data_IF_826354328826
#
_entry.id   IF_826354328826
#
_cell.length_a   1.000
_cell.length_b   1.000
_cell.length_c   1.000
_cell.angle_alpha   90.00
_cell.angle_beta   90.00
_cell.angle_gamma   90.00
#
_symmetry.space_group_name_H-M   'P 1'
#
loop_
_entity.id
_entity.type
_entity.pdbx_description
1 polymer ?
#
# COMPACT_ATOMS: atom_id res chain seq x y z
N UNK A 1 -10.75 -2.20 18.37
CA UNK A 1 -11.44 -2.74 17.63
C UNK A 1 -11.57 -3.75 16.69
N UNK A 2 -12.02 -4.89 16.56
CA UNK A 2 -12.15 -5.92 15.53
C UNK A 2 -11.88 -5.28 14.11
N UNK A 3 -12.63 -4.58 13.81
CA UNK A 3 -12.02 -3.30 12.35
C UNK A 3 -10.72 -2.62 12.41
N UNK A 4 -9.83 -3.59 11.79
CA UNK A 4 -8.55 -2.74 11.98
C UNK A 4 -8.85 -1.37 10.98
N UNK A 5 -8.08 -0.34 11.57
CA UNK A 5 -7.80 0.55 11.23
C UNK A 5 -7.06 0.61 9.84
N UNK A 6 -7.91 1.49 8.79
CA UNK A 6 -7.76 2.11 7.45
C UNK A 6 -5.92 2.98 7.43
N UNK A 7 -5.20 2.50 7.20
CA UNK A 7 -3.80 3.11 6.72
C UNK A 7 -3.04 3.43 5.41
N UNK A 8 -2.25 4.73 5.54
CA UNK A 8 -1.74 4.54 4.37
C UNK A 8 -0.66 4.42 4.53
N UNK A 9 -0.23 4.28 5.55
CA UNK A 9 1.32 3.98 6.53
C UNK A 9 2.03 2.61 5.76
N UNK A 10 3.32 2.82 5.13
CA UNK A 10 4.21 1.36 5.31
C UNK A 10 5.42 1.48 5.62
N UNK A 11 5.56 0.44 6.25
CA UNK A 11 6.81 0.09 6.86
C UNK A 11 7.53 -0.96 6.37
N UNK A 12 9.21 -0.54 6.64
CA UNK A 12 10.46 -1.21 5.68
C UNK A 12 11.18 -1.59 7.14
N UNK A 13 11.58 -3.06 7.00
CA UNK A 13 12.50 -3.57 8.26
C UNK A 13 13.77 -4.37 7.47
N UNK A 14 14.95 -3.05 8.01
CA UNK A 14 16.04 -2.74 8.00
C UNK A 14 16.63 -4.28 8.77
N UNK A 15 17.26 -4.77 7.98
CA UNK A 15 18.05 -6.24 8.85
C UNK A 15 19.52 -5.79 9.12
N UNK A 16 20.16 -4.71 8.81
CA UNK A 16 21.51 -3.92 9.29
C UNK A 16 21.00 -3.39 10.35
N UNK A 17 19.97 -2.55 10.47
CA UNK A 17 19.66 -1.82 12.01
C UNK A 17 18.67 -3.01 12.34
N UNK A 18 18.28 -4.12 12.37
CA UNK A 18 17.28 -4.75 13.35
C UNK A 18 16.04 -3.72 13.31
N UNK A 19 15.75 -2.71 12.76
CA UNK A 19 14.20 -2.27 13.07
C UNK A 19 13.88 -1.71 11.45
N UNK A 20 12.68 -1.55 12.33
CA UNK A 20 11.88 -0.94 11.03
C UNK A 20 11.82 0.56 10.98
N UNK A 21 11.52 1.21 9.25
CA UNK A 21 11.83 2.43 9.15
C UNK A 21 10.44 2.82 8.19
N UNK A 22 9.47 3.75 8.45
CA UNK A 22 8.55 4.55 7.58
C UNK A 22 9.12 4.60 6.16
N UNK A 23 8.44 3.91 5.09
CA UNK A 23 8.53 4.90 3.85
C UNK A 23 7.16 5.63 3.85
N UNK A 24 7.40 6.22 2.33
CA UNK A 24 6.34 6.92 1.90
C UNK A 24 4.89 6.34 1.95
N UNK A 25 3.54 7.29 2.61
CA UNK A 25 2.55 6.44 2.74
C UNK A 25 2.06 6.43 1.04
N UNK A 26 0.88 5.58 1.21
CA UNK A 26 -0.02 5.36 -0.32
C UNK A 26 -0.88 6.49 -0.32
N UNK A 27 -1.23 6.66 -1.33
CA UNK A 27 -2.10 7.76 -1.94
C UNK A 27 -3.52 7.48 -1.36
N UNK A 28 -4.34 6.29 -1.16
CA UNK A 28 -5.32 6.36 -0.61
C UNK A 28 -5.16 4.90 0.64
N UNK A 29 -5.92 5.19 1.71
CA UNK A 29 -5.94 4.39 2.99
C UNK A 29 -6.28 3.76 2.39
N UNK A 30 -5.69 2.44 2.81
CA UNK A 30 -6.42 0.90 2.68
C UNK A 30 -6.42 0.12 3.60
N UNK A 31 -7.30 -0.46 3.92
CA UNK A 31 -7.59 -2.44 4.46
C UNK A 31 -8.13 -3.13 3.80
N UNK A 32 -8.03 -4.41 4.13
CA UNK A 32 -7.66 -5.98 3.46
C UNK A 32 -7.87 -5.56 2.23
N UNK A 33 -5.50 -5.11 2.03
CA UNK A 33 -5.29 -5.16 0.78
C UNK A 33 -4.91 -6.28 -0.04
N UNK A 34 -5.18 -6.63 -1.08
CA UNK A 34 -4.04 -7.68 -1.88
C UNK A 34 -2.25 -6.73 -2.40
N UNK A 35 -1.59 -7.52 -1.69
CA UNK A 35 -0.17 -7.07 -2.06
C UNK A 35 0.61 -8.16 -2.69
N UNK A 36 1.38 -7.37 -3.93
CA UNK A 36 2.60 -8.46 -4.56
C UNK A 36 3.90 -7.33 -5.22
N UNK A 37 4.62 -7.93 -5.31
CA UNK A 37 5.79 -7.74 -5.98
C UNK A 37 5.82 -8.10 -7.65
N UNK A 38 5.98 -6.75 -8.13
CA UNK A 38 6.13 -7.61 -9.63
C UNK A 38 7.45 -6.00 -10.48
N UNK A 39 8.31 -6.89 -10.99
CA UNK A 39 9.58 -6.08 -11.40
C UNK A 39 10.50 -5.04 -10.74
N UNK A 40 10.29 -5.59 -9.38
CA UNK A 40 10.79 -5.37 -8.29
C UNK A 40 10.30 -3.95 -7.62
N UNK A 41 8.93 -3.66 -7.73
CA UNK A 41 8.05 -2.74 -7.45
C UNK A 41 7.02 -3.27 -6.28
N UNK A 42 6.25 -2.69 -5.37
CA UNK A 42 5.25 -2.96 -4.51
C UNK A 42 4.08 -2.85 -5.16
N UNK A 43 2.55 -3.36 -5.41
CA UNK A 43 1.37 -3.19 -5.22
C UNK A 43 0.74 -3.29 -4.81
N UNK A 44 -0.04 -2.75 -3.74
CA UNK A 44 -1.47 -2.34 -3.53
C UNK A 44 -2.43 -2.25 -4.07
N UNK A 45 -3.43 -3.37 -4.24
CA UNK A 45 -4.05 -3.70 -5.23
C UNK A 45 -5.77 -3.87 -4.39
N UNK A 46 -6.48 -3.03 -4.42
CA UNK A 46 -7.81 -2.74 -4.35
C UNK A 46 -7.93 -2.97 -2.49
N UNK A 47 -9.20 -3.17 -1.76
CA UNK A 47 -9.21 -2.98 -0.56
C UNK A 47 -10.56 -2.14 0.07
N UNK A 48 -10.39 -1.62 1.24
CA UNK A 48 -11.67 -0.86 1.68
C UNK A 48 -11.03 0.19 2.42
N UNK A 49 -11.62 1.31 1.98
CA UNK A 49 -11.19 2.91 2.17
C UNK A 49 -12.06 3.28 3.66
N UNK A 50 -11.40 4.90 3.92
CA UNK A 50 -12.21 5.26 5.69
C UNK A 50 -13.56 4.96 5.50
N UNK A 51 -14.03 5.25 4.20
CA UNK A 51 -15.63 5.40 4.09
C UNK A 51 -16.36 4.13 3.95
N UNK A 52 -15.46 3.25 4.00
CA UNK A 52 -15.81 1.43 4.02
C UNK A 52 -16.46 1.16 2.71
N UNK A 53 -15.98 1.61 1.75
CA UNK A 53 -16.05 1.38 0.31
C UNK A 53 -15.16 0.53 -1.01
N UNK A 54 -15.39 -0.19 -1.45
CA UNK A 54 -14.75 -1.21 -2.12
C UNK A 54 -13.61 -0.45 -2.66
N UNK A 55 -12.65 -0.30 -3.05
CA UNK A 55 -11.35 -0.15 -3.81
C UNK A 55 -11.10 -1.01 -5.45
N UNK A 56 -11.44 -0.01 -6.34
CA UNK A 56 -10.65 -0.69 -7.57
C UNK A 56 -9.51 -0.23 -8.02
N UNK A 57 -8.89 0.73 -6.96
CA UNK A 57 -7.67 1.75 -7.68
C UNK A 57 -6.32 0.84 -6.74
N UNK A 58 -5.64 0.68 -8.17
CA UNK A 58 -4.27 0.04 -7.64
C UNK A 58 -3.34 1.34 -7.50
N UNK A 59 -2.15 0.96 -6.31
CA UNK A 59 -1.20 1.70 -6.46
C UNK A 59 0.28 1.07 -6.62
N UNK A 60 1.66 1.76 -6.59
CA UNK A 60 2.43 1.40 -6.70
C UNK A 60 3.57 1.34 -6.09
N UNK A 61 4.14 1.41 -5.33
CA UNK A 61 5.56 2.03 -5.01
C UNK A 61 7.14 1.15 -5.52
N UNK A 62 7.54 2.78 -5.69
CA UNK A 62 8.69 2.15 -6.76
C UNK A 62 10.01 2.55 -5.50
N UNK A 63 10.90 1.66 -5.29
CA UNK A 63 12.00 2.12 -4.33
C UNK A 63 12.70 3.40 -4.76
N UNK A 64 12.82 3.20 -6.15
CA UNK A 64 13.71 3.95 -6.71
C UNK A 64 13.46 5.47 -6.33
N UNK A 65 12.48 5.84 -6.63
CA UNK A 65 11.66 7.55 -6.72
C UNK A 65 11.35 7.43 -4.79
N UNK A 66 10.75 6.68 -4.26
CA UNK A 66 10.71 5.80 -2.82
C UNK A 66 9.03 6.57 -2.57
N UNK A 67 8.16 6.63 -3.82
CA UNK A 67 6.68 6.84 -3.61
C UNK A 67 5.81 6.04 -4.37
N UNK A 68 4.51 6.27 -4.11
CA UNK A 68 3.33 5.75 -4.40
C UNK A 68 3.07 6.58 -5.71
N UNK A 69 2.53 5.42 -6.63
CA UNK A 69 1.88 6.13 -8.02
C UNK A 69 0.27 5.47 -7.99
N UNK A 70 -0.71 6.33 -8.71
CA UNK A 70 -1.66 5.09 -8.83
C UNK A 70 -0.86 4.88 -10.46
N UNK A 71 -2.00 3.54 -10.57
CA UNK A 71 -2.04 2.88 -11.90
C UNK A 71 -3.17 2.61 -12.10
N UNK A 72 -3.26 1.54 -13.31
CA UNK A 72 -4.57 0.35 -13.91
C UNK A 72 -5.12 0.34 -12.55
N UNK A 73 -6.08 0.98 -12.56
CA UNK A 73 -7.88 -0.09 -11.76
C UNK A 73 -8.09 -1.08 -11.99
N UNK A 74 -8.78 -2.03 -11.25
CA UNK A 74 -9.16 -3.14 -11.47
C UNK A 74 -10.42 -3.09 -12.16
N UNK A 75 -10.62 -4.08 -13.13
CA UNK A 75 -12.25 -3.84 -13.81
C UNK A 75 -13.18 -4.19 -12.80
N UNK A 76 -14.91 -3.41 -12.43
CA UNK A 76 -15.85 -3.35 -11.87
C UNK A 76 -16.71 -4.41 -12.57
#
# INVERSE_FOLDING_TARGET
SEQGTVLSTAECFDFNKKAWGTLAPMIIARKQVGAAVLEGQLYAVGGVNREYADLVTVECYSPSTSQWTSVASLNK
#
